data_IF_526214041070
#
_entry.id   IF_526214041070
#
_cell.length_a   1.000
_cell.length_b   1.000
_cell.length_c   1.000
_cell.angle_alpha   90.00
_cell.angle_beta   90.00
_cell.angle_gamma   90.00
#
_symmetry.space_group_name_H-M   'P 1'
#
loop_
_entity.id
_entity.type
_entity.pdbx_description
1 polymer ?
#
# COMPACT_ATOMS: atom_id res chain seq x y z
N UNK A 1 -12.05 -3.90 -8.98
CA UNK A 1 -11.38 -3.06 -8.71
C UNK A 1 -11.59 -2.03 -7.51
N UNK A 2 -11.18 -2.03 -6.19
CA UNK A 2 -12.02 -1.56 -4.94
C UNK A 2 -10.93 -0.95 -4.35
N UNK A 3 -10.89 -0.28 -3.70
CA UNK A 3 -10.09 0.79 -2.46
C UNK A 3 -10.80 0.40 -1.24
N UNK A 4 -9.59 -0.07 -0.23
CA UNK A 4 -10.02 -0.57 0.74
C UNK A 4 -9.41 0.43 2.21
N UNK A 5 -9.69 1.22 3.07
CA UNK A 5 -9.42 1.85 4.19
C UNK A 5 -9.47 0.76 5.01
N UNK A 6 -8.32 0.16 5.72
CA UNK A 6 -8.82 -0.95 6.44
C UNK A 6 -8.34 -0.26 8.16
N UNK A 7 -9.33 0.71 8.10
CA UNK A 7 -9.35 1.36 9.66
C UNK A 7 -8.27 2.57 9.79
N UNK A 8 -7.48 2.95 8.68
CA UNK A 8 -6.75 4.08 9.06
C UNK A 8 -5.24 3.52 8.66
N UNK A 9 -5.20 2.07 8.96
CA UNK A 9 -3.86 1.41 9.53
C UNK A 9 -2.96 1.38 7.56
N UNK A 10 -3.73 1.47 6.77
CA UNK A 10 -3.13 1.60 5.02
C UNK A 10 -4.28 1.69 4.17
N UNK A 11 -3.12 2.22 2.95
CA UNK A 11 -4.69 2.13 2.64
C UNK A 11 -4.04 0.97 1.04
N UNK A 12 -5.36 0.44 0.30
CA UNK A 12 -5.35 -0.62 -0.49
C UNK A 12 -5.75 -0.09 -1.97
N UNK A 13 -4.81 -0.34 -2.86
CA UNK A 13 -5.16 0.22 -4.18
C UNK A 13 -4.71 -0.97 -5.21
N UNK A 14 -6.40 -1.69 -5.43
CA UNK A 14 -6.32 -3.36 -6.03
C UNK A 14 -6.39 -2.47 -7.53
N UNK A 15 -5.56 -3.05 -8.52
CA UNK A 15 -5.27 -2.92 -9.81
C UNK A 15 -5.22 -4.42 -10.87
N UNK A 16 -6.30 -4.12 -11.44
CA UNK A 16 -5.98 -5.22 -12.81
C UNK A 16 -5.86 -4.79 -13.86
N UNK A 17 -4.18 -5.58 -14.34
CA UNK A 17 -3.61 -5.31 -15.25
C UNK A 17 -2.88 -6.42 -16.22
N UNK A 18 -3.39 -6.54 -17.53
CA UNK A 18 -3.08 -8.22 -18.16
C UNK A 18 -3.88 -9.58 -17.44
N UNK A 19 -5.16 -9.46 -17.00
CA UNK A 19 -5.86 -10.28 -16.40
C UNK A 19 -5.56 -11.24 -14.80
N UNK A 20 -4.34 -10.02 -14.26
CA UNK A 20 -4.05 -10.41 -12.86
C UNK A 20 -4.50 -9.15 -12.20
N UNK A 21 -4.88 -9.72 -10.92
CA UNK A 21 -5.09 -8.60 -9.97
C UNK A 21 -4.05 -8.59 -8.74
N UNK A 22 -2.94 -7.14 -9.43
CA UNK A 22 -2.18 -6.72 -8.31
C UNK A 22 -3.04 -5.72 -7.30
N UNK A 23 -1.79 -5.85 -5.83
CA UNK A 23 -2.88 -5.10 -4.74
C UNK A 23 -1.33 -4.38 -4.22
N UNK A 24 -1.62 -3.23 -4.27
CA UNK A 24 -0.28 -2.22 -3.92
C UNK A 24 -0.96 -1.44 -2.45
N UNK A 25 -0.09 -1.38 -1.54
CA UNK A 25 -0.13 -1.12 -0.66
C UNK A 25 0.90 0.79 0.04
N UNK A 26 -0.07 1.03 0.40
CA UNK A 26 0.55 2.29 1.04
C UNK A 26 0.54 2.08 2.69
N UNK A 27 1.57 1.92 3.44
CA UNK A 27 1.14 1.80 5.20
C UNK A 27 0.93 3.73 5.22
N UNK A 28 0.20 3.97 6.06
CA UNK A 28 -0.16 5.32 6.34
C UNK A 28 0.82 5.95 6.95
N UNK A 29 1.15 7.08 6.48
CA UNK A 29 2.57 7.95 7.26
C UNK A 29 1.79 9.44 7.55
N UNK A 30 2.34 9.97 8.52
CA UNK A 30 1.98 11.28 9.12
C UNK A 30 1.95 12.70 7.49
N UNK A 31 0.69 13.37 8.02
CA UNK A 31 0.81 14.15 6.73
C UNK A 31 1.33 15.63 7.78
N UNK A 32 2.02 16.53 6.88
CA UNK A 32 2.39 17.73 7.04
C UNK A 32 1.07 18.52 6.99
N UNK A 33 0.65 19.30 8.06
CA UNK A 33 -0.48 20.09 8.54
C UNK A 33 -0.50 21.30 7.45
N UNK A 34 0.68 21.75 7.21
CA UNK A 34 1.25 23.01 6.39
C UNK A 34 0.67 22.99 4.72
N UNK A 35 1.59 21.38 4.03
CA UNK A 35 2.03 21.33 2.78
C UNK A 35 0.59 20.09 2.30
N UNK A 36 -0.02 19.50 3.55
CA UNK A 36 -0.39 18.07 2.90
C UNK A 36 0.66 17.21 2.91
N UNK A 37 1.59 17.47 2.30
CA UNK A 37 2.25 15.89 2.06
C UNK A 37 2.82 14.79 2.52
N UNK A 38 2.43 13.56 1.94
CA UNK A 38 2.80 12.62 3.18
C UNK A 38 4.62 12.77 3.52
N UNK A 39 4.94 12.63 4.94
CA UNK A 39 5.81 12.16 5.56
C UNK A 39 6.53 11.34 5.48
N UNK A 40 7.54 10.59 5.81
CA UNK A 40 8.34 9.72 6.08
C UNK A 40 7.96 8.83 7.49
N UNK A 41 7.86 9.66 8.30
CA UNK A 41 7.00 9.01 9.67
C UNK A 41 5.66 8.14 10.16
N UNK A 42 5.34 6.96 10.30
CA UNK A 42 4.65 5.98 10.41
C UNK A 42 3.30 6.90 11.52
N UNK A 43 2.11 6.88 10.80
CA UNK A 43 1.11 7.05 11.76
C UNK A 43 1.39 6.01 12.85
N UNK A 44 0.02 6.78 14.50
CA UNK A 44 0.59 5.79 15.76
C UNK A 44 -0.43 4.35 15.49
N UNK A 45 -0.97 4.54 14.51
CA UNK A 45 -2.31 3.02 14.09
C UNK A 45 -0.91 2.06 13.50
N UNK A 46 -0.29 2.74 12.37
CA UNK A 46 1.17 2.23 11.76
C UNK A 46 1.79 1.53 13.23
N UNK A 47 2.57 2.46 13.32
CA UNK A 47 3.58 2.02 14.40
C UNK A 47 3.07 1.31 15.13
N UNK A 48 1.79 0.95 16.09
CA UNK A 48 1.09 -0.29 16.87
C UNK A 48 1.13 -1.44 16.20
N UNK A 49 0.43 -1.56 15.22
CA UNK A 49 0.63 -2.61 14.29
C UNK A 49 2.19 -3.13 13.31
N UNK A 50 3.07 -2.25 13.18
CA UNK A 50 4.45 -2.81 12.78
C UNK A 50 4.97 -3.70 14.32
N UNK A 51 4.86 -2.84 15.03
CA UNK A 51 5.07 -3.22 17.20
C UNK A 51 4.74 -4.36 17.01
N UNK A 52 3.29 -4.37 16.35
CA UNK A 52 2.96 -5.66 17.10
C UNK A 52 3.53 -7.28 16.73
N UNK A 53 4.02 -6.77 15.10
CA UNK A 53 4.48 -7.89 14.46
C UNK A 53 6.33 -7.67 15.01
N UNK A 54 6.48 -7.33 16.02
CA UNK A 54 7.92 -7.46 16.48
C UNK A 54 8.91 -6.36 15.63
N UNK A 55 8.79 -5.70 14.76
CA UNK A 55 9.29 -4.43 14.56
C UNK A 55 9.49 -2.96 14.78
N UNK A 56 10.60 -2.28 14.93
CA UNK A 56 10.63 -1.33 15.70
C UNK A 56 11.03 -0.23 14.96
N UNK A 57 11.15 -0.08 13.86
CA UNK A 57 10.99 0.52 12.56
C UNK A 57 10.00 2.09 12.83
N UNK A 58 10.40 3.30 12.72
CA UNK A 58 9.51 4.58 12.73
C UNK A 58 9.18 5.03 11.58
N UNK A 59 10.11 4.77 10.54
CA UNK A 59 9.77 5.49 9.03
C UNK A 59 9.53 4.48 8.09
N UNK A 60 9.16 4.82 7.24
CA UNK A 60 8.56 3.96 6.05
C UNK A 60 9.62 3.93 5.28
N UNK A 61 10.65 4.78 5.22
CA UNK A 61 11.97 4.70 4.29
C UNK A 61 12.47 3.15 5.44
N UNK A 62 12.81 3.46 6.58
CA UNK A 62 13.27 2.06 7.91
C UNK A 62 12.79 0.70 7.05
N UNK A 63 11.36 1.07 6.89
CA UNK A 63 10.86 -0.19 6.45
C UNK A 63 11.00 -1.42 5.25
N UNK A 64 11.45 0.20 4.19
CA UNK A 64 11.74 -0.13 3.01
C UNK A 64 13.61 -0.90 2.75
N UNK A 65 14.21 0.08 3.58
CA UNK A 65 15.82 -0.01 3.70
C UNK A 65 16.01 -1.52 4.03
N UNK A 66 15.60 -1.75 5.08
CA UNK A 66 15.44 -3.02 6.05
C UNK A 66 15.34 -4.22 4.46
N UNK A 67 14.93 -4.28 3.77
CA UNK A 67 14.30 -4.77 2.77
C UNK A 67 13.06 -5.08 3.17
N UNK A 68 12.09 -5.49 2.59
CA UNK A 68 10.83 -6.29 2.44
C UNK A 68 11.23 -6.87 3.76
N UNK A 69 10.74 -6.80 5.08
CA UNK A 69 10.90 -6.50 6.64
C UNK A 69 9.76 -7.73 6.60
N UNK A 70 10.80 -9.33 6.81
CA UNK A 70 9.76 -10.43 6.03
C UNK A 70 8.67 -11.08 7.58
N UNK A 71 8.37 -10.05 8.57
CA UNK A 71 7.51 -10.55 9.35
C UNK A 71 6.14 -9.26 8.47
N UNK A 72 6.74 -8.02 8.28
CA UNK A 72 5.67 -7.32 7.45
C UNK A 72 4.72 -7.62 6.22
N UNK A 73 5.84 -8.23 5.31
CA UNK A 73 5.75 -9.06 4.21
C UNK A 73 4.73 -10.31 4.10
N UNK A 74 5.09 -11.04 5.65
CA UNK A 74 4.12 -12.02 5.84
C UNK A 74 2.69 -12.10 6.32
N UNK A 75 2.58 -10.68 7.08
CA UNK A 75 1.55 -10.16 7.59
C UNK A 75 0.29 -9.84 6.44
N UNK A 76 1.14 -8.81 5.31
CA UNK A 76 0.11 -8.81 4.58
C UNK A 76 -0.08 -10.11 3.45
N UNK A 77 0.49 -10.24 3.21
CA UNK A 77 0.25 -11.56 2.67
C UNK A 77 -0.39 -12.92 3.06
N UNK A 78 -0.56 -12.76 4.60
CA UNK A 78 -1.54 -13.90 5.08
C UNK A 78 -2.89 -13.26 5.08
N UNK A 79 -2.79 -11.66 5.20
CA UNK A 79 -4.22 -11.25 5.03
C UNK A 79 -4.59 -11.12 3.62
N UNK A 80 -3.24 -11.18 2.51
CA UNK A 80 -4.07 -11.20 1.05
C UNK A 80 -4.46 -12.67 0.83
N UNK A 81 -4.40 -14.06 1.71
CA UNK A 81 -4.44 -15.56 1.72
C UNK A 81 -5.75 -14.98 2.33
N UNK A 82 -6.18 -14.54 3.57
CA UNK A 82 -7.44 -14.98 3.72
C UNK A 82 -8.45 -13.86 3.10
N UNK A 83 -8.09 -12.79 2.39
CA UNK A 83 -8.89 -12.09 1.42
C UNK A 83 -9.48 -12.98 -0.25
N UNK A 84 -8.38 -13.46 -0.55
CA UNK A 84 -8.02 -14.50 -1.66
C UNK A 84 -9.13 -15.83 -1.15
N UNK A 85 -9.49 -16.44 -0.05
CA UNK A 85 -10.30 -16.97 0.29
C UNK A 85 -11.64 -16.81 0.16
N UNK A 86 -11.92 -15.61 -0.12
CA UNK A 86 -13.66 -14.99 -0.61
C UNK A 86 -13.67 -14.92 -2.19
N UNK A 87 -12.73 -14.91 -2.69
CA UNK A 87 -12.38 -14.84 -4.06
C UNK A 87 -13.11 -15.61 -4.90
N UNK A 88 -14.60 -15.42 -5.83
CA UNK A 88 -14.95 -15.82 -6.49
C UNK A 88 -14.22 -17.04 -7.85
N UNK A 89 -13.23 -16.22 -8.46
CA UNK A 89 -12.44 -16.82 -9.43
C UNK A 89 -10.65 -16.48 -9.46
N UNK A 90 -9.92 -16.70 -9.66
CA UNK A 90 -8.51 -17.03 -9.75
C UNK A 90 -8.55 -15.48 -10.34
N UNK A 91 -9.06 -14.81 -10.74
CA UNK A 91 -9.03 -13.35 -11.75
C UNK A 91 -9.24 -12.13 -10.52
N UNK A 92 -10.04 -12.94 -9.98
CA UNK A 92 -10.21 -12.11 -8.32
C UNK A 92 -9.50 -12.35 -7.22
N UNK A 93 -8.18 -13.43 -7.23
CA UNK A 93 -7.25 -13.64 -6.47
C UNK A 93 -6.46 -12.46 -6.92
N UNK A 94 -5.81 -11.58 -5.51
CA UNK A 94 -4.29 -10.71 -5.56
C UNK A 94 -3.53 -11.89 -5.30
N UNK A 95 -2.23 -11.89 -6.59
CA UNK A 95 -1.55 -12.75 -7.07
C UNK A 95 -0.19 -12.30 -6.48
N UNK A 96 0.44 -10.67 -7.08
CA UNK A 96 1.19 -9.90 -6.76
C UNK A 96 0.91 -8.73 -5.78
N UNK A 97 1.70 -8.08 -5.11
CA UNK A 97 1.63 -7.23 -4.27
C UNK A 97 3.12 -6.03 -4.33
N UNK A 98 3.06 -5.33 -3.88
CA UNK A 98 4.30 -4.45 -3.33
C UNK A 98 3.95 -3.49 -2.50
N UNK A 99 4.97 -3.11 -1.60
CA UNK A 99 4.92 -1.93 -0.61
C UNK A 99 5.33 -0.80 -1.34
N UNK A 100 4.45 0.16 -1.29
CA UNK A 100 4.85 1.67 -2.01
C UNK A 100 5.97 2.51 -0.84
N UNK A 101 7.01 3.67 -1.53
CA UNK A 101 7.76 4.63 -0.77
C UNK A 101 7.04 5.43 -0.14
N UNK A 102 5.98 5.90 -0.89
CA UNK A 102 4.88 7.09 0.12
C UNK A 102 3.64 6.72 -0.03
N UNK A 103 2.68 7.41 1.27
CA UNK A 103 1.30 7.09 1.03
C UNK A 103 0.65 8.67 0.00
N UNK A 104 -0.66 7.70 -0.70
CA UNK A 104 -0.98 8.44 -1.30
C UNK A 104 -1.50 9.74 -0.97
N UNK A 105 -1.26 11.00 -1.45
CA UNK A 105 -1.49 12.04 -1.26
C UNK A 105 -2.50 13.70 -2.25
N UNK A 106 -2.76 14.05 -1.60
CA UNK A 106 -3.63 15.11 -2.75
C UNK A 106 -2.34 16.01 -3.42
N UNK A 107 -1.35 16.37 -2.67
CA UNK A 107 -0.32 17.65 -3.51
C UNK A 107 0.68 16.73 -4.63
N UNK A 108 0.87 15.38 -4.23
CA UNK A 108 1.40 14.11 -5.30
C UNK A 108 0.52 13.87 -6.17
N UNK A 109 -0.84 14.12 -6.24
CA UNK A 109 -1.89 14.47 -7.24
C UNK A 109 -2.46 12.51 -7.33
N UNK A 110 -2.30 11.38 -6.42
CA UNK A 110 -2.55 10.62 -6.10
C UNK A 110 -4.02 10.47 -5.61
N UNK A 111 -4.30 11.37 -4.56
CA UNK A 111 -5.80 11.32 -4.34
C UNK A 111 -6.57 12.65 -4.92
N UNK A 112 -7.47 12.56 -5.53
CA UNK A 112 -8.17 14.00 -5.51
C UNK A 112 -8.35 14.66 -4.91
N UNK A 113 -9.49 15.82 -4.63
CA UNK A 113 -9.70 16.65 -3.59
C UNK A 113 -10.78 16.02 -2.70
N UNK A 114 -11.57 15.10 -3.19
CA UNK A 114 -12.55 14.06 -2.20
C UNK A 114 -11.56 12.89 -2.17
N UNK A 115 -10.44 13.07 -1.80
CA UNK A 115 -10.03 11.98 -0.98
C UNK A 115 -9.59 10.77 -1.66
N UNK A 116 -10.10 10.91 -2.96
CA UNK A 116 -10.37 9.37 -3.67
C UNK A 116 -9.00 8.99 -4.55
N UNK A 117 -8.52 8.10 -4.61
CA UNK A 117 -7.41 7.66 -5.41
C UNK A 117 -7.89 7.50 -6.87
N UNK A 118 -6.86 8.42 -7.65
CA UNK A 118 -6.76 8.99 -9.13
C UNK A 118 -6.01 7.81 -9.99
N UNK A 119 -6.76 6.27 -10.02
CA UNK A 119 -6.11 5.35 -10.92
C UNK A 119 -4.83 5.59 -11.67
N UNK A 120 -5.82 6.43 -12.79
CA UNK A 120 -4.03 6.70 -14.22
C UNK A 120 -2.83 7.64 -13.52
N UNK A 121 -3.45 8.15 -12.76
CA UNK A 121 -2.24 8.84 -11.75
C UNK A 121 -1.31 7.61 -11.52
N UNK A 122 -1.94 7.11 -10.41
CA UNK A 122 -0.81 5.82 -9.80
C UNK A 122 -0.56 5.31 -10.55
N UNK A 123 -1.69 4.46 -11.70
CA UNK A 123 -0.47 3.44 -12.36
C UNK A 123 0.74 4.24 -13.70
N UNK A 124 0.35 5.56 -14.30
CA UNK A 124 1.24 5.81 -14.47
C UNK A 124 2.53 6.44 -14.07
N UNK A 125 2.40 6.83 -12.42
CA UNK A 125 3.89 7.32 -11.87
C UNK A 125 4.37 6.03 -10.97
N UNK A 126 4.16 4.65 -10.80
CA UNK A 126 4.43 3.50 -10.18
C UNK A 126 4.47 2.36 -11.61
N UNK A 127 4.21 2.87 -12.52
CA UNK A 127 4.18 2.07 -13.73
C UNK A 127 5.75 1.01 -13.95
N UNK A 128 7.07 1.92 -13.23
CA UNK A 128 8.08 1.11 -13.37
C UNK A 128 8.31 0.13 -12.34
N UNK A 129 7.71 0.20 -11.00
CA UNK A 129 7.44 -0.89 -9.92
C UNK A 129 6.22 -1.55 -10.48
N UNK A 130 5.01 -1.64 -10.86
CA UNK A 130 3.81 -2.56 -11.59
C UNK A 130 4.78 -3.45 -12.37
N UNK A 131 5.83 -2.45 -13.55
CA UNK A 131 6.19 -3.74 -14.39
C UNK A 131 7.58 -4.55 -14.06
N UNK A 132 8.30 -4.24 -12.78
CA UNK A 132 8.82 -4.92 -12.02
C UNK A 132 8.71 -5.99 -11.40
N UNK A 133 7.29 -5.77 -11.02
CA UNK A 133 6.33 -7.06 -10.44
C UNK A 133 5.70 -7.68 -11.47
N UNK A 134 5.58 -7.83 -12.41
CA UNK A 134 5.54 -8.55 -13.81
C UNK A 134 6.51 -8.65 -14.66
N UNK A 135 7.79 -8.22 -14.80
CA UNK A 135 8.80 -9.17 -15.31
C UNK A 135 9.25 -10.16 -14.52
#
# INVERSE_FOLDING_TARGET
DRVANNQGKYQVLSATQYTILNLTFALKTEMDRETGAPLDDLTHESLTWVKSLGVEHKTLSEILKAGPCPKVWKSIEDGIKRANKHAISNAQKVQKFTILPHDFSIPTGELGPTLKVKRNVVAKQYADVIEALYA
#
